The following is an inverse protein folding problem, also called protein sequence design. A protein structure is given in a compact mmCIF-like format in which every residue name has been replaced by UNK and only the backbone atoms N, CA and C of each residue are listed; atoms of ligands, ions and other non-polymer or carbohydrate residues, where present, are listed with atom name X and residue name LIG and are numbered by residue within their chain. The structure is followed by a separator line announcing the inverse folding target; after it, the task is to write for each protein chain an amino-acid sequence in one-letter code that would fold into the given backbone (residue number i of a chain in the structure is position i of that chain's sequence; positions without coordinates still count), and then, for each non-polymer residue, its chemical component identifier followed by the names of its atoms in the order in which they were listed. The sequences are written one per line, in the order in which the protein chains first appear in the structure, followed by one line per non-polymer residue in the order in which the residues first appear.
data_IF_955515554523
#
_entry.id   IF_955515554523
#
_cell.length_a   1.000
_cell.length_b   1.000
_cell.length_c   1.000
_cell.angle_alpha   90.00
_cell.angle_beta   90.00
_cell.angle_gamma   90.00
#
_symmetry.space_group_name_H-M   'P 1'
#
loop_
_entity.id
_entity.type
_entity.pdbx_description
1 polymer ?
#
# COMPACT_ATOMS: atom_id res chain seq x y z
N UNK A 1 11.97 -14.86 -6.25
CA UNK A 1 10.08 -15.42 -5.76
C UNK A 1 9.75 -14.97 -7.24
N UNK A 2 8.87 -15.92 -8.20
CA UNK A 2 8.63 -15.93 -9.48
C UNK A 2 7.72 -14.82 -9.32
N UNK A 3 6.62 -14.68 -8.45
CA UNK A 3 5.38 -13.25 -8.85
C UNK A 3 6.62 -12.06 -8.54
N UNK A 4 7.61 -11.91 -8.40
CA UNK A 4 8.74 -10.37 -8.30
C UNK A 4 8.73 -10.63 -10.01
N UNK A 5 9.42 -11.07 -10.33
CA UNK A 5 9.77 -11.50 -12.25
C UNK A 5 8.47 -11.02 -12.94
N UNK A 6 7.14 -11.85 -12.40
CA UNK A 6 6.46 -11.77 -13.55
C UNK A 6 5.44 -10.48 -13.60
N UNK A 7 5.72 -9.64 -12.37
CA UNK A 7 4.63 -8.39 -12.40
C UNK A 7 6.18 -7.27 -12.41
N UNK A 8 6.87 -7.42 -12.38
CA UNK A 8 8.29 -6.59 -13.06
C UNK A 8 7.65 -5.28 -13.74
N UNK A 9 6.68 -5.94 -14.64
CA UNK A 9 6.11 -4.83 -15.30
C UNK A 9 5.11 -3.40 -15.12
N UNK A 10 4.60 -4.35 -13.89
CA UNK A 10 3.72 -2.74 -12.84
C UNK A 10 4.61 -2.11 -11.81
N UNK A 11 5.85 -2.51 -11.67
CA UNK A 11 6.40 -1.91 -10.06
C UNK A 11 6.21 -0.35 -10.49
N UNK A 12 7.54 0.16 -11.97
CA UNK A 12 7.31 1.62 -12.00
C UNK A 12 6.16 1.90 -11.80
N UNK A 13 4.86 1.49 -12.34
CA UNK A 13 3.77 2.41 -12.17
C UNK A 13 3.39 2.85 -10.58
N UNK A 14 3.04 0.88 -10.30
CA UNK A 14 3.03 1.27 -8.49
C UNK A 14 3.59 2.27 -7.52
N UNK A 15 4.86 2.27 -7.92
CA UNK A 15 5.87 3.26 -7.09
C UNK A 15 5.92 4.48 -7.50
N UNK A 16 5.53 5.04 -8.93
CA UNK A 16 5.60 6.68 -8.69
C UNK A 16 5.41 7.62 -8.40
N UNK A 17 3.83 7.44 -7.54
CA UNK A 17 3.87 8.63 -6.62
C UNK A 17 4.57 8.41 -5.52
N UNK A 18 4.87 7.47 -5.16
CA UNK A 18 6.05 7.45 -3.20
C UNK A 18 7.43 7.69 -3.93
N UNK A 19 7.85 7.55 -5.35
CA UNK A 19 9.28 8.24 -5.74
C UNK A 19 9.21 9.28 -6.06
N UNK A 20 8.05 10.17 -6.77
CA UNK A 20 8.26 11.36 -6.97
C UNK A 20 7.89 12.54 -5.42
N UNK A 21 7.85 11.80 -4.52
CA UNK A 21 8.38 12.79 -3.13
C UNK A 21 9.15 12.95 -2.90
N UNK A 22 10.38 11.97 -3.90
CA UNK A 22 11.73 12.07 -3.32
C UNK A 22 12.60 13.34 -4.29
N UNK A 23 11.82 14.15 -4.77
CA UNK A 23 11.67 15.38 -5.72
C UNK A 23 12.50 16.56 -4.63
N UNK A 24 13.08 17.29 -5.21
CA UNK A 24 14.00 18.62 -4.77
C UNK A 24 12.51 19.41 -4.61
N UNK A 25 11.90 19.06 -5.57
CA UNK A 25 10.31 20.07 -5.41
C UNK A 25 9.35 19.82 -4.43
N UNK A 26 9.67 18.69 -3.92
CA UNK A 26 7.97 18.26 -3.43
C UNK A 26 7.52 19.36 -2.30
N UNK A 27 6.41 19.32 -2.42
CA UNK A 27 5.37 19.80 -1.19
C UNK A 27 4.99 19.17 -0.56
N UNK A 28 4.62 19.74 0.70
CA UNK A 28 3.68 18.96 1.91
C UNK A 28 2.52 18.39 1.52
N UNK A 29 1.91 19.16 0.20
CA UNK A 29 0.22 18.68 -0.09
C UNK A 29 0.74 17.39 -0.72
N UNK A 30 2.03 17.26 -2.25
CA UNK A 30 2.17 16.03 -2.59
C UNK A 30 2.18 14.91 -1.81
N UNK A 31 2.84 14.90 -0.25
CA UNK A 31 2.87 14.08 0.29
C UNK A 31 1.58 13.41 1.12
N UNK A 32 0.49 14.84 1.48
CA UNK A 32 -0.73 14.48 1.69
C UNK A 32 -1.69 14.06 0.73
N UNK A 33 -1.40 13.74 -0.71
CA UNK A 33 -1.99 13.59 -1.28
C UNK A 33 -1.85 12.01 -1.71
N UNK A 34 -0.69 11.55 -1.42
CA UNK A 34 -0.13 10.16 -1.74
C UNK A 34 -0.81 9.19 -0.43
N UNK A 35 -0.63 9.96 0.74
CA UNK A 35 -1.53 9.40 2.05
C UNK A 35 -2.84 9.02 1.84
N UNK A 36 -3.33 10.12 0.72
CA UNK A 36 -5.26 9.80 0.79
C UNK A 36 -4.91 9.04 0.11
N UNK A 37 -4.57 8.88 -1.34
CA UNK A 37 -4.96 7.96 -2.51
C UNK A 37 -4.13 6.49 -1.67
N UNK A 38 -3.33 6.26 -1.12
CA UNK A 38 -2.92 5.06 -0.14
C UNK A 38 -3.55 4.83 0.72
N UNK A 39 -4.64 5.59 1.60
CA UNK A 39 -5.40 5.40 2.52
C UNK A 39 -6.79 4.88 1.48
N UNK A 40 -7.10 4.98 0.67
CA UNK A 40 -8.49 4.73 0.15
C UNK A 40 -8.04 3.21 -0.88
N UNK A 41 -6.91 2.90 -1.11
CA UNK A 41 -6.65 1.50 -1.61
C UNK A 41 -5.94 0.82 -0.61
N UNK A 42 -5.35 1.10 0.35
CA UNK A 42 -5.04 0.26 1.67
C UNK A 42 -5.95 -0.26 2.68
N UNK A 43 -7.08 0.93 2.78
CA UNK A 43 -8.19 0.37 3.96
C UNK A 43 -9.04 -0.62 3.12
N UNK A 44 -9.14 -1.17 1.59
CA UNK A 44 -10.16 -1.30 1.23
C UNK A 44 -9.54 -2.76 0.76
N UNK A 45 -8.15 -2.46 0.42
CA UNK A 45 -7.36 -4.37 0.42
C UNK A 45 -7.42 -4.60 2.04
N UNK A 46 -6.90 -4.05 3.05
CA UNK A 46 -7.01 -4.99 4.20
C UNK A 46 -8.15 -5.24 4.78
N UNK A 47 -9.40 -4.47 4.60
CA UNK A 47 -10.50 -4.60 5.00
C UNK A 47 -10.93 -6.06 3.89
N UNK A 48 -11.04 -6.36 2.79
CA UNK A 48 -11.22 -7.43 2.15
C UNK A 48 -10.21 -8.57 2.59
N UNK A 49 -8.75 -8.90 3.13
CA UNK A 49 -8.08 -9.21 2.83
C UNK A 49 -8.47 -10.12 4.66
N UNK A 50 -9.22 -9.20 5.50
CA UNK A 50 -9.21 -9.87 7.08
C UNK A 50 -11.04 -10.83 7.00
N UNK A 51 -11.53 -10.69 5.85
CA UNK A 51 -12.79 -11.75 4.98
C UNK A 51 -12.44 -12.79 4.46
N UNK A 52 -11.26 -12.83 3.71
CA UNK A 52 -10.69 -13.99 2.91
C UNK A 52 -10.42 -15.02 3.85
N UNK A 53 -11.26 -16.21 3.34
CA UNK A 53 -11.37 -17.72 3.85
C UNK A 53 -9.54 -17.84 3.82
N UNK A 54 -8.66 -18.67 4.92
CA UNK A 54 -7.51 -19.09 4.92
C UNK A 54 -6.33 -18.00 5.58
N UNK A 55 -6.58 -16.94 5.11
CA UNK A 55 -5.56 -15.57 5.30
C UNK A 55 -5.34 -15.59 6.83
N UNK A 56 -6.16 -15.47 7.84
CA UNK A 56 -5.67 -15.82 8.85
C UNK A 56 -4.66 -16.78 9.32
N UNK A 57 -5.15 -17.86 8.82
CA UNK A 57 -3.90 -18.73 9.07
C UNK A 57 -2.75 -18.60 8.45
N UNK A 58 -2.27 -18.35 7.01
CA UNK A 58 -1.07 -18.28 6.43
C UNK A 58 -0.30 -17.63 7.08
N UNK A 59 -1.12 -15.97 6.81
CA UNK A 59 -0.30 -14.97 8.01
C UNK A 59 -0.94 -13.89 8.77
N UNK A 60 -0.10 -13.64 10.17
CA UNK A 60 -0.53 -12.48 11.14
C UNK A 60 -0.89 -11.19 10.12
N UNK A 61 -2.10 -10.67 9.64
CA UNK A 61 -2.68 -10.06 9.35
C UNK A 61 -2.97 -8.58 10.16
N UNK A 62 -2.51 -8.40 11.72
CA UNK A 62 -2.75 -7.28 12.44
C UNK A 62 -1.37 -6.96 12.18
N UNK A 63 -0.59 -7.61 12.38
CA UNK A 63 1.05 -7.36 12.13
C UNK A 63 1.44 -6.90 10.90
N UNK A 64 0.43 -6.83 9.65
CA UNK A 64 0.77 -6.05 8.55
C UNK A 64 -0.43 -4.96 8.37
N UNK A 65 -1.29 -4.56 9.03
CA UNK A 65 -2.17 -3.76 8.77
C UNK A 65 -1.76 -2.34 9.13
N UNK A 66 -1.98 -1.45 7.76
CA UNK A 66 -0.95 -0.17 8.26
C UNK A 66 -1.96 1.44 8.03
N UNK A 67 -3.14 0.82 7.20
CA UNK A 67 -4.20 1.62 6.86
C UNK A 67 -4.23 2.67 8.50
N UNK A 68 -4.35 2.13 9.29
CA UNK A 68 -4.65 3.20 10.64
C UNK A 68 -3.27 3.94 11.09
N UNK A 69 -1.88 3.69 10.35
CA UNK A 69 -1.01 4.65 10.33
C UNK A 69 -1.20 5.84 9.38
N UNK A 70 -1.85 5.61 8.39
CA UNK A 70 -1.90 6.45 7.41
C UNK A 70 -3.34 7.19 8.06
N UNK A 71 -4.21 6.95 8.52
CA UNK A 71 -4.83 7.70 9.39
C UNK A 71 -4.42 8.56 10.63
N UNK A 72 -3.60 8.02 11.21
CA UNK A 72 -2.51 8.77 12.23
C UNK A 72 -1.99 9.68 11.95
N UNK A 73 -1.26 9.97 10.86
CA UNK A 73 -0.30 10.74 9.65
C UNK A 73 -1.46 11.90 9.73
N UNK A 74 -2.16 11.48 8.84
CA UNK A 74 -3.36 12.53 8.53
C UNK A 74 -4.25 13.76 9.46
N UNK A 75 -4.55 12.71 10.66
CA UNK A 75 -4.63 13.73 12.20
C UNK A 75 -3.85 13.88 12.45
N UNK A 76 -2.11 13.89 12.42
CA UNK A 76 -1.48 14.42 12.93
C UNK A 76 -1.08 15.90 11.99
N UNK A 77 -1.21 15.69 10.70
CA UNK A 77 -1.11 16.90 9.59
C UNK A 77 -2.02 17.69 9.89
N UNK A 78 -3.13 17.56 10.55
CA UNK A 78 -4.20 17.72 10.41
C UNK A 78 -5.73 18.10 10.52
N UNK A 79 -5.84 17.06 9.76
CA UNK A 79 -7.02 16.79 8.77
C UNK A 79 -8.15 16.06 9.69
N UNK A 80 -8.84 16.33 9.62
CA UNK A 80 -10.63 16.41 10.65
C UNK A 80 -10.97 14.78 10.52
N UNK A 81 -11.04 14.09 11.42
CA UNK A 81 -11.77 13.00 11.90
C UNK A 81 -12.76 12.31 10.51
N UNK A 82 -13.35 13.56 10.75
CA UNK A 82 -14.90 13.41 9.81
C UNK A 82 -14.25 13.51 8.29
N UNK A 83 -13.42 14.49 7.72
CA UNK A 83 -13.28 14.43 6.31
C UNK A 83 -12.31 13.05 5.81
N UNK A 84 -11.40 12.45 7.00
CA UNK A 84 -10.94 11.60 7.17
C UNK A 84 -11.95 10.27 6.69
N UNK A 85 -12.80 10.13 7.19
CA UNK A 85 -14.12 8.76 6.99
C UNK A 85 -14.34 8.88 5.60
N UNK A 86 -14.74 10.12 5.03
CA UNK A 86 -15.33 10.92 4.16
C UNK A 86 -14.18 10.63 2.85
N UNK A 87 -13.09 9.97 3.16
CA UNK A 87 -12.06 10.23 2.08
C UNK A 87 -12.37 8.55 1.55
N UNK A 88 -12.21 8.60 -0.05
CA UNK A 88 -12.68 7.86 -1.19
C UNK A 88 -12.34 6.48 -0.87
N UNK A 89 -13.00 5.17 -0.93
CA UNK A 89 -12.22 4.26 -0.51
C UNK A 89 -12.14 3.10 -1.76
N UNK A 90 -11.47 1.89 -2.34
CA UNK A 90 -11.16 0.89 -3.30
C UNK A 90 -12.11 0.13 -2.75
N UNK A 91 -13.03 -0.13 -3.61
CA UNK A 91 -14.17 -1.47 -3.27
C UNK A 91 -13.72 -2.24 -3.70
N UNK A 92 -12.47 -3.73 -2.89
CA UNK A 92 -12.11 -4.58 -3.32
C UNK A 92 -13.51 -5.72 -3.55
N UNK A 93 -13.44 -6.24 -4.67
CA UNK A 93 -14.69 -7.57 -4.53
C UNK A 93 -14.07 -8.61 -3.57
N UNK A 94 -15.44 -9.18 -2.92
CA UNK A 94 -14.27 -10.41 -2.32
C UNK A 94 -13.52 -12.13 -2.76
N UNK A 95 -12.53 -11.95 -2.16
CA UNK A 95 -11.21 -12.49 -2.70
C UNK A 95 -11.67 -14.01 -2.34
N UNK A 96 -11.61 -14.94 -3.13
CA UNK A 96 -11.90 -16.71 -3.17
C UNK A 96 -11.75 -17.15 -2.24
N UNK A 97 -10.25 -17.18 -2.27
CA UNK A 97 -9.13 -17.93 -0.92
C UNK A 97 -7.72 -16.70 -1.15
N UNK A 98 -6.68 -17.90 0.11
CA UNK A 98 -5.96 -17.05 0.49
C UNK A 98 -5.11 -16.94 -0.54
N UNK A 99 -4.86 -17.41 -1.47
CA UNK A 99 -3.42 -17.39 -2.78
C UNK A 99 -3.97 -16.20 -3.33
N UNK A 100 -5.49 -16.11 -3.42
CA UNK A 100 -5.86 -14.78 -4.23
C UNK A 100 -5.35 -13.36 -3.28
N UNK A 101 -5.89 -13.84 -1.93
CA UNK A 101 -5.72 -12.76 -1.03
C UNK A 101 -3.96 -12.68 -0.51
N UNK A 102 -3.26 -13.49 -0.79
CA UNK A 102 -1.56 -13.18 -0.85
C UNK A 102 -1.29 -12.53 -2.45
N UNK A 103 -1.70 -12.84 -3.05
CA UNK A 103 -1.95 -12.10 -4.38
C UNK A 103 -2.25 -10.18 -4.21
N UNK A 104 -3.04 -10.21 -3.54
CA UNK A 104 -3.45 -8.41 -3.41
C UNK A 104 -2.04 -8.08 -2.35
N UNK A 105 -2.13 -8.83 -1.22
CA UNK A 105 -1.15 -8.62 -0.17
C UNK A 105 0.21 -8.06 -0.56
N UNK A 106 0.31 -8.80 -1.60
CA UNK A 106 1.65 -8.77 -2.26
C UNK A 106 1.75 -6.95 -2.92
N UNK A 107 1.03 -6.64 -2.93
CA UNK A 107 1.36 -4.98 -3.74
C UNK A 107 1.28 -4.10 -2.80
N UNK A 108 0.66 -4.67 -1.34
CA UNK A 108 1.19 -3.67 -0.23
C UNK A 108 2.28 -3.76 -0.06
N UNK A 109 2.93 -5.20 0.92
CA UNK A 109 4.35 -5.46 1.15
C UNK A 109 5.55 -5.05 0.18
N UNK A 110 4.84 -4.72 -0.99
CA UNK A 110 6.40 -4.37 -1.66
C UNK A 110 6.32 -2.60 -1.64
N UNK A 111 5.11 -1.82 -1.33
CA UNK A 111 5.39 -0.63 -1.57
C UNK A 111 6.37 -0.24 0.06
N UNK A 112 6.68 -0.98 1.12
CA UNK A 112 7.02 -1.01 2.17
C UNK A 112 8.50 -0.74 1.80
N UNK A 113 9.14 -1.51 0.77
CA UNK A 113 10.53 -1.69 0.40
C UNK A 113 11.46 0.29 -0.14
N UNK A 114 10.27 0.91 -0.43
CA UNK A 114 10.55 2.49 -0.65
C UNK A 114 10.40 3.16 0.88
N UNK A 115 9.98 2.52 1.80
CA UNK A 115 9.34 3.46 3.28
C UNK A 115 10.58 4.14 3.75
N UNK A 116 11.59 3.53 4.04
CA UNK A 116 12.63 4.16 4.97
C UNK A 116 13.44 4.92 4.23
N UNK A 117 13.07 5.29 2.45
CA UNK A 117 14.12 6.14 1.75
C UNK A 117 13.25 7.05 1.48
N UNK A 118 12.25 6.85 1.36
CA UNK A 118 11.22 8.26 1.30
C UNK A 118 10.81 8.90 2.74
N UNK A 119 11.02 8.43 3.65
CA UNK A 119 10.87 8.74 5.09
C UNK A 119 12.04 9.55 5.67
N UNK A 120 13.30 9.25 4.88
CA UNK A 120 14.36 10.12 4.98
C UNK A 120 14.49 11.23 4.15
N UNK A 121 13.59 10.86 3.14
CA UNK A 121 13.86 12.19 1.84
C UNK A 121 12.44 13.57 2.47
N UNK A 122 11.64 12.92 3.01
CA UNK A 122 10.41 13.59 3.49
C UNK A 122 11.22 14.31 4.71
N UNK A 123 12.08 13.84 5.54
CA UNK A 123 12.36 14.81 6.58
C UNK A 123 13.16 15.39 6.63
N UNK A 124 13.94 15.07 5.24
CA UNK A 124 15.19 16.15 4.74
C UNK A 124 14.48 17.57 4.15
N UNK A 125 13.25 17.21 3.20
CA UNK A 125 12.32 18.35 3.09
C UNK A 125 11.92 19.22 3.96
N UNK A 126 11.06 18.38 5.06
CA UNK A 126 9.84 19.06 5.54
C UNK A 126 10.69 18.75 7.10
N UNK A 127 11.74 18.58 7.73
CA UNK A 127 12.03 18.35 8.89
C UNK A 127 11.75 16.85 9.53
N UNK A 128 12.29 16.99 11.14
CA UNK A 128 11.68 15.39 11.87
C UNK A 128 10.37 15.42 12.33
N UNK A 129 9.71 16.91 12.04
CA UNK A 129 8.63 17.23 12.82
C UNK A 129 7.61 16.52 12.26
N UNK A 130 7.76 16.06 10.69
CA UNK A 130 6.71 15.72 9.80
C UNK A 130 6.38 14.25 10.20
N UNK A 131 4.72 14.02 10.37
CA UNK A 131 4.42 12.65 10.85
C UNK A 131 4.41 11.45 9.60
N UNK A 132 5.17 10.71 10.20
CA UNK A 132 5.56 9.68 9.38
C UNK A 132 5.34 8.15 9.85
N UNK A 133 4.20 8.31 10.50
CA UNK A 133 3.68 6.84 11.38
C UNK A 133 3.53 5.58 10.40
N UNK A 134 3.24 5.72 8.82
CA UNK A 134 2.99 4.85 8.15
C UNK A 134 4.36 4.31 7.00
N UNK A 135 5.25 5.58 6.86
CA UNK A 135 6.41 4.93 6.36
C UNK A 135 7.33 4.66 7.14
N UNK A 136 6.89 4.95 8.91
CA UNK A 136 7.42 4.30 9.83
C UNK A 136 7.05 2.68 10.49
N UNK A 137 5.87 2.24 9.71
CA UNK A 137 5.37 0.58 10.10
C UNK A 137 6.18 -0.30 10.71
N UNK A 138 7.47 -0.63 9.86
CA UNK A 138 8.28 -1.54 10.25
C UNK A 138 9.76 -1.44 10.73
N UNK A 139 9.74 0.21 11.55
CA UNK A 139 10.68 0.43 12.09
C UNK A 139 12.03 0.42 11.51
N UNK A 140 12.27 -0.32 10.09
CA UNK A 140 13.04 -0.15 9.91
C UNK A 140 13.76 -1.95 9.27
N UNK A 141 12.83 -2.96 9.83
CA UNK A 141 12.23 -3.99 9.62
C UNK A 141 12.07 -4.37 8.09
N UNK A 142 12.17 -3.52 7.25
CA UNK A 142 10.84 -3.98 5.98
C UNK A 142 11.82 -4.86 5.13
N UNK A 143 12.74 -5.32 4.92
CA UNK A 143 13.67 -6.71 4.50
C UNK A 143 12.87 -8.05 5.07
N UNK A 144 13.14 -7.43 6.46
CA UNK A 144 12.92 -8.85 7.51
C UNK A 144 11.62 -9.08 7.13
N UNK A 145 10.44 -8.57 6.96
CA UNK A 145 8.72 -8.37 6.74
C UNK A 145 8.74 -8.76 5.57
N UNK A 146 8.88 -8.48 4.49
CA UNK A 146 9.11 -8.72 3.19
C UNK A 146 10.18 -10.20 3.46
N UNK A 147 10.87 -10.54 3.68
CA UNK A 147 11.81 -12.24 3.86
C UNK A 147 10.35 -12.89 4.26
N UNK A 148 9.88 -12.55 5.80
CA UNK A 148 8.61 -13.21 6.28
C UNK A 148 7.20 -13.66 5.39
N UNK A 149 7.18 -12.55 4.48
CA UNK A 149 6.26 -12.30 3.58
C UNK A 149 6.27 -13.22 2.28
N UNK A 150 7.33 -13.59 2.13
CA UNK A 150 7.94 -14.55 0.58
C UNK A 150 7.82 -15.68 1.44
N UNK A 151 8.65 -16.35 2.64
CA UNK A 151 8.13 -17.56 3.39
C UNK A 151 6.74 -18.50 3.54
N UNK A 152 5.26 -17.39 3.66
CA UNK A 152 4.01 -17.51 3.96
C UNK A 152 3.55 -17.80 2.44
N UNK A 153 4.25 -17.04 1.04
CA UNK A 153 4.09 -17.46 -0.13
C UNK A 153 4.24 -18.85 -0.22
N UNK A 154 5.50 -19.28 -0.16
CA UNK A 154 5.80 -20.77 -0.41
C UNK A 154 5.58 -21.78 0.40
N UNK A 155 5.06 -21.27 1.40
CA UNK A 155 4.16 -22.19 2.50
C UNK A 155 2.99 -22.52 1.74
N UNK A 156 2.16 -21.35 1.23
CA UNK A 156 0.92 -21.64 0.51
C UNK A 156 1.13 -22.46 -0.93
N UNK A 157 1.35 -21.64 -1.81
CA UNK A 157 2.07 -22.06 -3.18
C UNK A 157 3.17 -22.88 -3.29
N UNK A 158 2.61 -24.07 -3.36
CA UNK A 158 3.82 -25.52 -3.35
C UNK A 158 3.66 -25.85 -4.48
N UNK A 159 2.82 -25.45 -6.18
CA UNK A 159 3.18 -26.19 -7.07
C UNK A 159 2.67 -24.91 -8.05
N UNK A 160 2.82 -25.33 -9.22
CA UNK A 160 2.91 -24.45 -10.32
C UNK A 160 1.75 -23.67 -10.64
N UNK A 161 0.64 -24.57 -10.47
CA UNK A 161 -0.87 -24.26 -10.64
C UNK A 161 -1.06 -22.69 -9.47
N UNK A 162 -0.79 -22.94 -8.54
CA UNK A 162 -1.07 -22.38 -6.81
C UNK A 162 -0.19 -20.96 -7.83
N UNK A 163 0.85 -21.22 -7.97
CA UNK A 163 1.92 -19.95 -8.37
C UNK A 163 1.62 -19.26 -9.33
N UNK A 164 1.01 -19.56 -10.26
CA UNK A 164 0.28 -18.66 -10.93
C UNK A 164 -1.25 -18.14 -10.99
N UNK A 165 -1.70 -19.13 -10.29
CA UNK A 165 -2.77 -18.20 -9.38
C UNK A 165 -2.65 -16.74 -8.51
N UNK A 166 -1.63 -16.98 -8.06
CA UNK A 166 -0.67 -15.77 -7.19
C UNK A 166 -0.25 -14.77 -8.09
N UNK A 167 0.33 -15.14 -9.64
CA UNK A 167 0.69 -14.56 -10.66
C UNK A 167 -0.43 -13.33 -11.27
N UNK A 168 -1.40 -14.04 -11.39
CA UNK A 168 -2.61 -13.86 -11.79
C UNK A 168 -3.02 -12.75 -11.00
N UNK A 169 -3.65 -13.02 -10.07
CA UNK A 169 -4.14 -11.96 -8.72
C UNK A 169 -3.22 -11.24 -8.30
N UNK A 170 -2.17 -10.93 -8.33
CA UNK A 170 -1.38 -10.03 -7.99
C UNK A 170 -1.26 -8.81 -9.40
N UNK A 171 -1.06 -9.27 -10.68
CA UNK A 171 -1.28 -8.52 -11.48
C UNK A 171 -2.48 -7.96 -11.70
N UNK A 172 -3.76 -8.31 -11.25
CA UNK A 172 -4.99 -8.28 -10.82
C UNK A 172 -5.30 -6.53 -9.69
N UNK A 173 -4.21 -7.24 -9.35
CA UNK A 173 -3.81 -6.08 -8.04
C UNK A 173 -3.32 -4.62 -8.40
N UNK A 174 -2.25 -4.86 -9.33
CA UNK A 174 -1.73 -3.60 -9.46
C UNK A 174 -2.43 -2.83 -10.85
N UNK A 175 -3.09 -3.65 -11.35
CA UNK A 175 -4.08 -3.02 -12.38
C UNK A 175 -5.24 -2.16 -11.96
N UNK A 176 -5.75 -2.62 -10.78
CA UNK A 176 -6.73 -2.54 -9.66
C UNK A 176 -5.82 -0.79 -9.36
N UNK A 177 -4.75 -1.17 -8.32
CA UNK A 177 -4.08 0.16 -8.26
C UNK A 177 -3.80 1.26 -9.17
N UNK A 178 -3.12 1.09 -10.31
CA UNK A 178 -3.55 1.86 -11.31
C UNK A 178 -4.47 2.89 -11.89
N UNK A 179 -5.83 1.71 -12.04
CA UNK A 179 -7.31 2.37 -12.16
C UNK A 179 -7.48 3.24 -10.98
N UNK A 180 -7.29 3.07 -9.89
CA UNK A 180 -7.42 3.68 -8.50
C UNK A 180 -6.81 5.11 -8.89
N UNK A 181 -5.44 4.78 -9.16
CA UNK A 181 -4.49 6.16 -8.79
C UNK A 181 -5.21 6.88 -9.86
N UNK A 182 -5.34 6.46 -11.44
CA UNK A 182 -5.68 7.15 -12.54
C UNK A 182 -6.98 7.78 -12.34
N UNK A 183 -7.83 7.06 -11.69
CA UNK A 183 -9.22 7.85 -11.26
C UNK A 183 -9.73 8.62 -10.43
N UNK A 184 -8.55 8.28 -9.12
CA UNK A 184 -8.60 9.52 -7.79
C UNK A 184 -7.67 10.57 -7.94
N UNK A 185 -6.85 10.63 -8.40
CA UNK A 185 -5.58 11.50 -8.55
C UNK A 185 -6.15 12.70 -8.84
N UNK A 186 -6.33 13.05 -9.90
CA UNK A 186 -6.99 14.32 -10.31
C UNK A 186 -8.07 14.97 -9.66
N UNK A 187 -8.97 14.19 -9.23
CA UNK A 187 -10.13 14.56 -8.32
C UNK A 187 -9.51 15.35 -6.72
N UNK A 188 -8.43 14.47 -6.56
CA UNK A 188 -8.04 15.06 -5.41
C UNK A 188 -7.01 16.09 -5.83
N UNK A 189 -6.80 16.30 -6.52
CA UNK A 189 -5.88 17.49 -6.79
C UNK A 189 -7.25 18.66 -6.92
N UNK A 190 -8.64 18.42 -7.37
CA UNK A 190 -9.27 19.61 -7.70
C UNK A 190 -9.92 19.95 -6.91
N UNK A 191 -10.28 19.09 -5.62
CA UNK A 191 -10.94 19.39 -4.16
C UNK A 191 -9.98 19.94 -3.22
N UNK A 192 -8.43 19.85 -3.35
CA UNK A 192 -7.20 20.61 -2.60
C UNK A 192 -6.78 21.63 -2.83
N UNK A 193 -7.36 22.09 -4.40
CA UNK A 193 -6.82 23.23 -4.56
C UNK A 193 -7.63 24.41 -4.80
N UNK A 194 -9.27 23.76 -4.14
CA UNK A 194 -10.32 24.54 -3.23
C UNK A 194 -10.52 25.01 -2.10
N UNK A 195 -9.18 24.91 -1.36
CA UNK A 195 -9.73 25.10 0.31
C UNK A 195 -7.95 25.62 0.60
#
# INVERSE_FOLDING_TARGET
MRVNVATHEYHASADEGWLALRSDRVRRRDYVEQLVLTFGFQSGVESALAYTPGMRAAIDLRARSRAGLIAQDLLDIGMRPADIASLPQYEVEPLEDVVEGLGWMYVLERSTLHFDAIRRAMHRSFGSGLPTAFLSAYGGEGTSRWQAYGHALDSVCRDDESVMCLIAASRGAFRALGRWTRSTRPRLRSGLAAG
#
